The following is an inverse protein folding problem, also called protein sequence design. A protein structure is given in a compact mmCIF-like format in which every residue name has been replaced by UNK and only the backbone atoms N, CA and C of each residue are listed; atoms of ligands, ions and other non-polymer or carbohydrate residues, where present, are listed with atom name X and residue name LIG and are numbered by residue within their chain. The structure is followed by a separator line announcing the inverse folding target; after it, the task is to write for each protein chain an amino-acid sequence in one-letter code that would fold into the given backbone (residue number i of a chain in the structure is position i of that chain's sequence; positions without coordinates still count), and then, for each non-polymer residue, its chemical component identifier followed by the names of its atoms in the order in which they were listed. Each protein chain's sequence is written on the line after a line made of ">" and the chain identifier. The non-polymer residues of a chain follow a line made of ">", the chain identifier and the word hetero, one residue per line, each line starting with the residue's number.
data_IF_983981099120
#
_entry.id   IF_983981099120
#
_cell.length_a   1.000
_cell.length_b   1.000
_cell.length_c   1.000
_cell.angle_alpha   90.00
_cell.angle_beta   90.00
_cell.angle_gamma   90.00
#
_symmetry.space_group_name_H-M   'P 1'
#
loop_
_entity.id
_entity.type
_entity.pdbx_description
1 polymer ?
#
# COMPACT_ATOMS: atom_id res chain seq x y z
N UNK A 1 7.60 -9.00 -19.69
CA UNK A 1 7.13 -8.35 -18.19
C UNK A 1 6.61 -9.36 -17.28
N UNK A 2 6.79 -9.86 -16.03
CA UNK A 2 6.46 -10.72 -15.00
C UNK A 2 5.13 -10.01 -14.23
N UNK A 3 3.64 -10.47 -14.38
CA UNK A 3 2.44 -10.24 -13.78
C UNK A 3 2.39 -11.11 -12.79
N UNK A 4 2.26 -10.09 -11.40
CA UNK A 4 2.36 -11.07 -9.96
C UNK A 4 0.59 -11.08 -9.94
N UNK A 5 0.09 -12.15 -9.95
CA UNK A 5 -1.30 -12.50 -9.77
C UNK A 5 -1.85 -13.54 -8.48
N UNK A 6 -2.24 -13.49 -8.03
CA UNK A 6 -3.47 -14.60 -7.24
C UNK A 6 -3.92 -15.63 -7.98
N UNK A 7 -4.99 -16.47 -7.64
CA UNK A 7 -5.97 -17.30 -7.84
C UNK A 7 -6.96 -17.23 -8.78
N UNK A 8 -7.16 -15.62 -9.05
CA UNK A 8 -8.78 -15.02 -10.11
C UNK A 8 -7.69 -14.81 -11.41
N UNK A 9 -8.83 -15.14 -12.28
CA UNK A 9 -8.31 -14.39 -13.74
C UNK A 9 -8.11 -13.22 -13.92
N UNK A 10 -7.05 -12.38 -14.47
CA UNK A 10 -7.20 -11.22 -15.38
C UNK A 10 -8.22 -10.88 -16.02
N UNK A 11 -8.57 -9.70 -16.19
CA UNK A 11 -9.73 -9.50 -17.49
C UNK A 11 -8.82 -8.28 -18.00
N UNK A 12 -9.28 -8.25 -19.53
CA UNK A 12 -8.32 -7.44 -20.27
C UNK A 12 -9.58 -6.65 -21.59
N UNK A 13 -8.98 -5.42 -21.40
CA UNK A 13 -10.31 -4.54 -22.37
C UNK A 13 -8.80 -3.54 -23.14
N UNK A 14 -9.54 -3.52 -24.42
CA UNK A 14 -8.87 -2.52 -25.15
C UNK A 14 -9.80 -1.14 -25.33
N UNK A 15 -9.11 0.38 -25.18
CA UNK A 15 -9.87 1.51 -25.54
C UNK A 15 -9.66 1.34 -26.40
N UNK A 16 -10.72 3.10 -27.09
CA UNK A 16 -10.79 3.23 -27.77
C UNK A 16 -9.68 3.74 -28.69
N UNK A 17 -8.59 4.65 -27.82
CA UNK A 17 -6.95 4.39 -28.59
C UNK A 17 -6.17 3.74 -28.47
N UNK A 18 -6.06 2.11 -28.23
CA UNK A 18 -5.64 1.41 -28.85
C UNK A 18 -4.75 0.59 -27.42
N UNK A 19 -4.52 1.70 -26.59
CA UNK A 19 -4.23 1.23 -25.30
C UNK A 19 -4.91 0.00 -24.79
N UNK A 20 -4.60 -0.71 -23.71
CA UNK A 20 -4.77 -2.33 -23.43
C UNK A 20 -5.06 -1.92 -21.61
N UNK A 21 -5.94 -2.01 -20.77
CA UNK A 21 -5.92 -2.05 -19.12
C UNK A 21 -6.52 -3.33 -18.89
N UNK A 22 -5.00 -4.10 -18.33
CA UNK A 22 -5.75 -5.23 -17.36
C UNK A 22 -6.11 -4.71 -15.92
N UNK A 23 -7.31 -5.30 -15.34
CA UNK A 23 -7.76 -5.99 -14.02
C UNK A 23 -8.00 -7.25 -13.48
N UNK A 24 -7.09 -7.06 -12.73
CA UNK A 24 -7.00 -8.49 -11.54
C UNK A 24 -6.37 -8.14 -10.10
N UNK A 25 -6.25 -9.18 -9.17
CA UNK A 25 -5.70 -9.00 -8.44
C UNK A 25 -4.02 -9.32 -7.66
N UNK A 26 -3.63 -7.97 -8.02
CA UNK A 26 -2.11 -8.15 -7.89
C UNK A 26 -1.88 -8.59 -6.14
N UNK A 27 -1.68 -9.17 -5.70
CA UNK A 27 -1.82 -10.01 -4.28
C UNK A 27 -1.32 -11.04 -3.79
N UNK A 28 0.11 -11.52 -2.87
CA UNK A 28 0.43 -12.27 -2.78
C UNK A 28 0.12 -13.30 -1.39
N UNK A 29 1.34 -14.04 -0.97
CA UNK A 29 0.97 -15.11 0.44
C UNK A 29 -0.36 -15.41 0.48
N UNK A 30 -1.11 -14.95 0.70
CA UNK A 30 -2.43 -16.02 0.98
C UNK A 30 -3.54 -16.60 -0.42
N UNK A 31 -3.85 -17.71 0.02
CA UNK A 31 -4.44 -18.16 -1.81
C UNK A 31 -6.09 -17.65 -1.30
N UNK A 32 -6.66 -17.29 -2.14
CA UNK A 32 -8.37 -17.24 -2.30
C UNK A 32 -8.38 -15.69 -1.86
N UNK A 33 -9.68 -15.73 -1.19
CA UNK A 33 -10.13 -14.26 -0.70
C UNK A 33 -10.07 -13.95 0.99
N UNK A 34 -9.04 -14.67 1.49
CA UNK A 34 -8.64 -14.25 2.95
C UNK A 34 -6.90 -13.51 2.51
N UNK A 35 -6.78 -13.48 1.30
CA UNK A 35 -5.58 -12.08 1.01
C UNK A 35 -5.10 -11.97 -0.35
N UNK A 36 -5.73 -13.07 -1.02
CA UNK A 36 -5.85 -13.22 -2.31
C UNK A 36 -6.14 -12.57 -3.67
N UNK A 37 -7.53 -11.63 -3.05
CA UNK A 37 -8.60 -11.27 -3.62
C UNK A 37 -9.59 -10.04 -2.82
N UNK A 38 -7.98 -9.58 -1.83
CA UNK A 38 -8.55 -8.60 -1.00
C UNK A 38 -8.79 -7.48 -1.90
N UNK A 39 -8.00 -6.76 -2.74
CA UNK A 39 -7.99 -5.68 -3.15
C UNK A 39 -7.72 -5.97 -5.25
N UNK A 40 -8.58 -5.31 -5.76
CA UNK A 40 -8.59 -5.24 -7.38
C UNK A 40 -7.53 -4.09 -8.10
N UNK A 41 -6.59 -4.83 -8.27
CA UNK A 41 -6.08 -3.34 -9.19
C UNK A 41 -6.03 -3.21 -10.91
N UNK A 42 -5.56 -2.30 -10.78
CA UNK A 42 -5.74 -2.21 -12.69
C UNK A 42 -4.62 -1.53 -13.18
N UNK A 43 -3.87 -1.79 -14.84
CA UNK A 43 -2.67 -1.18 -15.17
C UNK A 43 -3.65 -1.09 -16.47
N UNK A 44 -2.54 0.00 -17.18
CA UNK A 44 -2.40 0.32 -18.48
C UNK A 44 -1.25 0.15 -19.37
N UNK A 45 -1.44 -0.86 -20.70
CA UNK A 45 -0.29 -0.34 -21.49
C UNK A 45 -0.48 0.12 -22.70
N UNK A 46 0.06 0.58 -23.34
CA UNK A 46 0.43 1.88 -24.53
C UNK A 46 1.01 0.87 -25.71
N UNK A 47 1.88 -0.39 -25.32
CA UNK A 47 3.04 -1.24 -26.22
C UNK A 47 2.57 -2.91 -26.45
N UNK A 48 0.89 -2.90 -26.47
CA UNK A 48 0.20 -3.98 -26.87
C UNK A 48 0.99 -5.13 -25.73
N UNK A 49 0.90 -4.61 -24.24
CA UNK A 49 0.97 -6.03 -23.32
C UNK A 49 3.01 -5.57 -22.80
N UNK A 50 3.44 -4.86 -23.68
CA UNK A 50 5.32 -5.50 -23.10
C UNK A 50 5.31 -4.87 -22.02
N UNK A 51 4.55 -2.99 -21.30
CA UNK A 51 5.06 -2.66 -20.11
C UNK A 51 3.59 -2.62 -19.59
N UNK A 52 4.01 -2.18 -18.34
CA UNK A 52 2.13 -2.14 -18.36
C UNK A 52 2.30 -0.72 -16.64
N UNK A 53 1.40 -0.03 -16.21
CA UNK A 53 1.69 1.30 -15.80
C UNK A 53 0.42 1.40 -14.70
N UNK A 54 0.33 1.64 -13.74
CA UNK A 54 -0.65 2.14 -12.54
C UNK A 54 -0.27 1.07 -11.57
N UNK A 55 -1.05 0.13 -11.70
CA UNK A 55 -0.84 -1.23 -10.41
C UNK A 55 -1.54 -0.18 -9.53
N UNK A 56 -2.63 0.55 -9.49
CA UNK A 56 -3.35 1.26 -8.85
C UNK A 56 -4.52 -0.02 -8.27
N UNK A 57 -4.94 0.12 -6.93
CA UNK A 57 -6.63 -0.39 -6.38
C UNK A 57 -7.34 0.16 -7.36
N UNK A 58 -8.17 0.04 -7.55
CA UNK A 58 -9.41 0.31 -8.10
C UNK A 58 -11.30 -0.53 -7.42
N UNK A 59 -10.62 -1.41 -6.68
CA UNK A 59 -11.72 -1.81 -5.74
C UNK A 59 -11.11 -2.34 -4.85
N UNK A 60 -12.37 -2.31 -3.67
CA UNK A 60 -11.70 -3.10 -2.31
C UNK A 60 -13.65 -3.30 -1.77
N UNK A 61 -13.60 -4.59 -0.89
CA UNK A 61 -14.29 -4.80 -0.72
C UNK A 61 -15.20 -3.76 0.93
N UNK A 62 -16.39 -3.51 0.40
CA UNK A 62 -16.78 -2.63 1.63
C UNK A 62 -16.47 -3.41 3.02
N UNK A 63 -17.10 -4.53 3.06
CA UNK A 63 -16.80 -5.11 4.70
C UNK A 63 -15.45 -6.01 4.44
N UNK A 64 -14.39 -5.32 3.80
CA UNK A 64 -13.33 -6.21 3.90
C UNK A 64 -12.87 -5.60 5.38
N UNK A 65 -12.82 -5.06 6.60
CA UNK A 65 -12.55 -4.28 7.70
C UNK A 65 -13.75 -5.89 8.92
N UNK A 66 -14.45 -6.38 7.84
CA UNK A 66 -15.42 -7.47 8.76
C UNK A 66 -14.74 -8.52 9.01
N UNK A 67 -15.00 -9.44 10.14
CA UNK A 67 -14.05 -10.38 10.16
C UNK A 67 -15.02 -11.82 8.99
N UNK A 68 -14.15 -12.63 8.45
CA UNK A 68 -14.75 -13.30 7.07
C UNK A 68 -15.83 -14.38 7.66
N UNK A 69 -16.92 -14.00 6.68
CA UNK A 69 -18.56 -14.47 6.81
C UNK A 69 -17.90 -16.05 7.40
N UNK A 70 -19.26 -16.73 7.87
CA UNK A 70 -19.24 -18.05 8.68
C UNK A 70 -19.18 -19.14 6.89
N UNK A 71 -19.57 -18.66 5.78
CA UNK A 71 -19.64 -19.46 4.44
C UNK A 71 -19.39 -18.05 3.57
N UNK A 72 -18.05 -18.34 2.53
CA UNK A 72 -17.69 -17.83 1.68
C UNK A 72 -16.59 -17.02 2.05
N UNK A 73 -16.60 -15.58 1.53
CA UNK A 73 -14.99 -14.82 1.53
C UNK A 73 -15.18 -13.49 1.52
N UNK A 74 -14.27 -12.47 1.37
CA UNK A 74 -14.35 -10.98 1.34
C UNK A 74 -13.99 -10.11 0.22
N UNK A 75 -13.54 -11.50 -1.01
CA UNK A 75 -12.85 -11.01 -1.98
C UNK A 75 -13.57 -10.05 -3.10
N UNK A 76 -12.54 -9.36 -3.74
CA UNK A 76 -13.36 -8.70 -5.07
C UNK A 76 -12.55 -9.10 -6.36
N UNK A 77 -13.63 -9.72 -7.01
CA UNK A 77 -12.74 -10.35 -8.50
C UNK A 77 -13.66 -10.64 -9.27
N UNK A 78 -13.60 -11.47 -10.28
CA UNK A 78 -14.40 -12.16 -11.61
C UNK A 78 -14.94 -11.05 -12.89
N UNK A 79 -13.92 -10.31 -13.26
CA UNK A 79 -14.43 -8.96 -13.65
C UNK A 79 -14.82 -9.13 -15.79
N UNK A 80 -15.42 -8.84 -15.89
CA UNK A 80 -15.77 -8.42 -17.52
C UNK A 80 -15.81 -7.08 -17.92
N UNK A 81 -14.73 -6.59 -18.38
CA UNK A 81 -14.61 -5.07 -18.56
C UNK A 81 -15.25 -4.41 -19.27
N UNK A 82 -16.21 -3.46 -19.83
CA UNK A 82 -16.12 -2.99 -21.46
C UNK A 82 -16.15 -1.30 -21.47
N UNK A 83 -15.69 -0.63 -22.26
CA UNK A 83 -15.44 0.45 -22.87
C UNK A 83 -17.11 0.92 -22.87
N UNK A 84 -16.96 1.88 -22.50
CA UNK A 84 -18.47 2.93 -22.36
C UNK A 84 -17.89 4.11 -23.95
N UNK A 85 -19.12 4.74 -23.92
CA UNK A 85 -18.89 6.56 -25.33
C UNK A 85 -18.36 6.76 -24.57
N UNK A 86 -17.91 7.14 -23.52
CA UNK A 86 -16.66 8.25 -23.41
C UNK A 86 -15.42 7.99 -22.89
N UNK A 87 -15.27 6.94 -23.34
CA UNK A 87 -13.92 6.25 -23.50
C UNK A 87 -13.30 5.39 -21.63
N UNK A 88 -14.20 5.78 -20.73
CA UNK A 88 -14.12 5.07 -19.36
C UNK A 88 -14.71 3.43 -19.47
N UNK A 89 -13.86 2.90 -18.51
CA UNK A 89 -14.61 1.51 -17.85
C UNK A 89 -15.51 0.67 -17.49
N UNK A 90 -16.50 0.24 -17.33
CA UNK A 90 -17.68 -0.21 -16.63
C UNK A 90 -17.54 -2.10 -16.43
N UNK A 91 -17.22 -2.27 -15.48
CA UNK A 91 -17.05 -4.11 -15.01
C UNK A 91 -17.91 -4.31 -13.78
N UNK A 92 -18.70 -5.59 -14.32
CA UNK A 92 -19.27 -5.85 -12.77
C UNK A 92 -17.91 -6.66 -12.33
N UNK A 93 -18.25 -6.64 -10.83
CA UNK A 93 -17.39 -7.21 -10.07
C UNK A 93 -18.04 -7.60 -8.77
N UNK A 94 -17.27 -9.37 -8.66
CA UNK A 94 -17.88 -10.24 -8.36
C UNK A 94 -17.63 -10.34 -6.83
N UNK A 95 -18.27 -9.61 -5.02
CA UNK A 95 -17.84 -9.37 -3.79
C UNK A 95 -18.14 -10.86 -2.98
N UNK A 96 -17.53 -11.12 -2.15
CA UNK A 96 -16.91 -12.45 -1.53
C UNK A 96 -18.18 -12.16 -0.29
N UNK A 97 -19.14 -12.76 0.31
CA UNK A 97 -19.33 -12.74 1.58
C UNK A 97 -21.08 -12.33 1.51
N UNK A 98 -21.20 -11.65 2.00
CA UNK A 98 -22.63 -10.76 2.28
C UNK A 98 -22.61 -10.14 0.99
N UNK A 99 -22.05 -9.39 -0.17
CA UNK A 99 -21.82 -8.61 -0.97
C UNK A 99 -21.91 -9.54 -2.13
N UNK A 100 -23.54 -9.09 -3.31
CA UNK A 100 -23.23 -9.59 -4.12
C UNK A 100 -22.82 -8.75 -5.50
N UNK A 101 -23.14 -8.41 -6.93
CA UNK A 101 -22.59 -8.64 -8.12
C UNK A 101 -22.94 -6.21 -7.69
N UNK A 102 -21.60 -5.93 -8.38
CA UNK A 102 -21.33 -4.38 -8.43
C UNK A 102 -21.13 -3.96 -9.79
N UNK A 103 -21.15 -3.16 -9.73
CA UNK A 103 -20.87 -2.48 -11.12
C UNK A 103 -19.87 -1.25 -10.54
N UNK A 104 -18.45 -1.57 -11.05
CA UNK A 104 -17.34 -0.83 -11.07
C UNK A 104 -17.28 0.24 -12.35
N UNK A 105 -17.16 1.39 -11.94
CA UNK A 105 -16.68 2.27 -12.72
C UNK A 105 -15.02 3.22 -12.99
N UNK A 106 -14.09 3.12 -13.79
CA UNK A 106 -12.94 2.57 -13.86
C UNK A 106 -12.74 4.19 -14.64
N UNK A 107 -12.10 5.28 -14.38
CA UNK A 107 -11.24 6.20 -15.34
C UNK A 107 -9.88 5.59 -15.57
N UNK A 108 -9.34 5.44 -16.97
CA UNK A 108 -8.14 4.83 -17.48
C UNK A 108 -7.00 6.06 -16.90
N UNK A 109 -7.78 7.44 -16.22
CA UNK A 109 -6.54 8.40 -15.92
C UNK A 109 -6.25 7.82 -14.78
N UNK A 110 -6.93 7.41 -13.91
CA UNK A 110 -6.69 7.21 -12.49
C UNK A 110 -5.23 6.21 -12.67
N UNK A 111 -4.93 5.28 -13.55
CA UNK A 111 -4.30 4.57 -14.30
C UNK A 111 -2.84 5.05 -14.73
N UNK A 112 -2.75 6.06 -14.79
CA UNK A 112 -1.90 7.30 -15.17
C UNK A 112 -1.01 8.09 -14.26
N UNK A 113 -1.96 8.22 -13.22
CA UNK A 113 -1.15 9.36 -12.47
C UNK A 113 0.18 8.78 -11.59
N UNK A 114 0.78 9.83 -11.78
CA UNK A 114 2.02 9.05 -10.96
C UNK A 114 2.18 9.90 -9.73
N UNK A 115 1.74 10.60 -8.93
CA UNK A 115 2.04 10.98 -7.54
C UNK A 115 0.33 10.50 -6.97
N UNK A 116 0.74 10.18 -5.38
CA UNK A 116 -0.24 9.99 -4.66
C UNK A 116 0.11 11.33 -3.17
N UNK A 117 -0.85 11.50 -2.73
CA UNK A 117 -0.72 11.98 -1.15
C UNK A 117 -1.56 11.39 -0.48
N UNK A 118 -2.04 11.06 0.82
CA UNK A 118 -2.79 11.48 2.13
C UNK A 118 -2.10 12.18 2.90
N UNK A 119 -3.24 12.77 3.93
CA UNK A 119 -3.59 14.04 4.72
C UNK A 119 -4.31 13.19 6.12
N UNK A 120 -5.04 12.29 5.88
CA UNK A 120 -6.12 11.10 6.41
C UNK A 120 -7.50 12.16 7.04
N UNK A 121 -7.16 13.49 6.51
CA UNK A 121 -8.69 14.07 6.01
C UNK A 121 -10.15 13.33 6.76
N UNK A 122 -9.59 12.28 5.68
CA UNK A 122 -11.42 11.35 5.04
C UNK A 122 -10.47 10.32 6.05
N UNK A 123 -10.03 10.34 7.11
CA UNK A 123 -9.42 9.17 8.04
C UNK A 123 -8.59 7.68 7.26
N UNK A 124 -9.28 6.88 7.47
CA UNK A 124 -8.39 5.60 6.49
C UNK A 124 -9.04 5.08 5.47
N UNK A 125 -9.79 5.94 4.99
CA UNK A 125 -10.64 5.33 3.74
C UNK A 125 -9.81 4.58 3.12
N UNK A 126 -8.34 4.74 2.27
CA UNK A 126 -7.37 4.75 1.58
C UNK A 126 -6.36 3.45 1.90
N UNK A 127 -6.53 3.13 3.27
CA UNK A 127 -5.58 2.12 3.88
C UNK A 127 -6.64 1.40 4.47
N UNK A 128 -5.49 0.04 3.85
CA UNK A 128 -6.24 -1.05 4.42
C UNK A 128 -5.15 -1.52 5.79
N UNK A 129 -5.78 -2.03 7.20
CA UNK A 129 -5.97 -2.29 8.62
C UNK A 129 -6.52 -3.75 8.58
N UNK A 130 -6.91 -4.15 7.50
CA UNK A 130 -7.32 -5.59 7.50
C UNK A 130 -6.67 -6.54 8.52
N UNK A 131 -7.41 -7.17 10.00
CA UNK A 131 -6.45 -8.02 10.48
C UNK A 131 -5.56 -7.66 11.71
N UNK A 132 -5.96 -6.49 11.53
CA UNK A 132 -4.82 -5.75 12.46
C UNK A 132 -5.64 -4.54 13.60
N UNK A 133 -5.17 -4.98 15.05
CA UNK A 133 -5.38 -3.52 16.25
C UNK A 133 -4.69 -2.54 16.28
N UNK A 134 -4.85 -1.11 16.45
CA UNK A 134 -3.95 -0.24 16.84
C UNK A 134 -3.70 0.65 15.74
N UNK A 135 -4.54 0.33 14.99
CA UNK A 135 -4.31 1.67 13.49
C UNK A 135 -5.73 2.09 13.46
N UNK A 136 -5.78 3.47 13.88
CA UNK A 136 -7.12 4.56 13.32
C UNK A 136 -6.16 5.76 13.30
N UNK A 137 -7.40 6.21 12.53
CA UNK A 137 -7.29 8.04 12.72
C UNK A 137 -7.63 8.43 13.85
N UNK A 138 -6.60 9.55 14.38
CA UNK A 138 -6.28 10.18 15.44
C UNK A 138 -6.22 11.75 15.37
N UNK A 139 -7.07 12.41 16.64
CA UNK A 139 -6.41 14.19 16.20
C UNK A 139 -4.83 14.14 16.70
N UNK A 140 -4.48 15.11 15.56
CA UNK A 140 -3.31 15.70 15.55
C UNK A 140 -2.98 16.74 16.65
N UNK A 141 -1.71 15.84 17.55
CA UNK A 141 -1.78 16.45 18.86
C UNK A 141 -1.21 17.84 18.81
N UNK A 142 -0.83 18.89 17.33
CA UNK A 142 0.10 19.85 17.52
C UNK A 142 -1.04 20.99 16.61
N UNK A 143 -2.03 20.00 16.25
CA UNK A 143 -3.21 20.99 15.25
C UNK A 143 -4.25 20.42 14.83
N UNK A 144 -5.38 21.40 16.05
CA UNK A 144 -6.65 21.05 16.21
C UNK A 144 -7.25 20.85 14.93
N UNK A 145 -8.21 19.84 14.72
CA UNK A 145 -9.14 19.69 13.78
C UNK A 145 -8.60 18.89 12.49
N UNK A 146 -7.62 18.79 12.68
CA UNK A 146 -6.41 18.03 11.52
C UNK A 146 -6.43 16.40 12.08
N UNK A 147 -6.01 15.31 11.33
CA UNK A 147 -6.34 13.95 12.02
C UNK A 147 -4.98 13.11 11.12
N UNK A 148 -4.46 12.90 11.85
CA UNK A 148 -3.04 11.92 11.67
C UNK A 148 -3.39 9.94 11.71
N UNK A 149 -2.71 9.11 10.76
CA UNK A 149 -2.85 8.18 11.22
C UNK A 149 -1.90 7.74 12.69
N UNK A 150 -2.51 6.93 13.62
CA UNK A 150 -1.98 6.47 14.75
C UNK A 150 -1.60 5.02 14.45
N UNK A 151 -0.40 4.92 14.68
CA UNK A 151 -0.30 3.21 14.53
C UNK A 151 0.48 2.54 16.14
N UNK A 152 -0.13 1.92 16.78
CA UNK A 152 0.19 1.34 17.87
C UNK A 152 0.00 -0.41 18.38
N UNK A 153 0.52 -0.96 19.17
CA UNK A 153 0.06 -2.26 19.52
C UNK A 153 -0.59 -2.40 20.50
N UNK A 154 -1.56 -1.95 20.80
CA UNK A 154 -2.49 -2.30 22.21
C UNK A 154 -2.54 -3.59 22.87
N UNK A 155 -2.45 -4.63 21.87
CA UNK A 155 -2.86 -6.02 22.10
C UNK A 155 -1.46 -6.86 21.38
N UNK A 156 -1.15 -7.87 22.49
CA UNK A 156 0.00 -8.52 22.41
C UNK A 156 -0.40 -9.44 21.01
N UNK A 157 -1.55 -10.02 21.22
CA UNK A 157 -1.70 -11.29 20.20
C UNK A 157 -2.26 -10.62 18.77
N UNK A 158 -2.40 -9.54 18.73
CA UNK A 158 -2.84 -8.85 17.45
C UNK A 158 -1.71 -8.38 16.55
N UNK A 159 -1.50 -8.15 15.35
CA UNK A 159 -0.59 -7.34 14.59
C UNK A 159 -0.88 -6.14 14.52
N UNK A 160 -0.21 -4.80 14.63
CA UNK A 160 -0.73 -3.76 14.00
C UNK A 160 0.28 -3.16 13.04
N UNK A 161 -0.91 -3.36 12.31
CA UNK A 161 0.11 -2.64 10.44
C UNK A 161 -0.68 -2.08 9.56
N UNK A 162 -0.53 -1.42 8.68
CA UNK A 162 -1.43 -0.82 7.71
C UNK A 162 -0.70 -0.81 6.11
N UNK A 163 -1.55 -0.81 5.25
CA UNK A 163 -0.46 -0.95 3.82
C UNK A 163 -1.28 0.08 2.94
N UNK A 164 -0.83 0.69 2.21
CA UNK A 164 -1.32 1.79 1.07
C UNK A 164 -0.54 1.25 -0.10
N UNK A 165 -1.29 1.92 -1.32
CA UNK A 165 -1.60 1.88 -2.58
C UNK A 165 -1.08 2.90 -3.31
N UNK A 166 -0.04 3.03 -4.15
CA UNK A 166 0.03 4.36 -4.72
C UNK A 166 0.75 4.27 -6.41
N UNK A 167 0.96 4.64 -7.16
CA UNK A 167 1.11 4.55 -8.76
C UNK A 167 2.72 3.65 -9.12
N UNK A 168 2.47 2.48 -9.27
CA UNK A 168 3.71 1.86 -9.76
C UNK A 168 4.85 2.67 -10.28
N UNK A 169 5.97 2.27 -9.82
CA UNK A 169 7.41 3.21 -10.33
C UNK A 169 8.77 2.46 -10.24
N UNK A 170 9.29 2.23 -11.15
CA UNK A 170 10.71 1.63 -11.00
C UNK A 170 11.91 2.67 -10.66
N UNK A 171 11.09 4.13 -10.50
CA UNK A 171 11.97 5.29 -9.75
C UNK A 171 11.07 6.02 -8.95
N UNK A 172 10.98 5.98 -7.98
CA UNK A 172 10.51 7.16 -6.99
C UNK A 172 10.79 7.89 -6.11
N UNK A 173 10.00 8.74 -5.44
CA UNK A 173 10.66 9.69 -3.86
C UNK A 173 8.90 9.22 -3.49
N UNK A 174 9.32 8.56 -1.75
CA UNK A 174 8.28 8.44 -1.39
C UNK A 174 8.61 9.50 0.44
N UNK A 175 7.59 10.67 0.86
CA UNK A 175 7.93 11.16 2.01
C UNK A 175 6.57 10.97 2.67
N UNK A 176 7.52 10.68 4.20
CA UNK A 176 6.55 10.27 4.99
C UNK A 176 7.09 11.54 6.18
N UNK A 177 5.74 12.39 7.15
CA UNK A 177 6.17 13.34 7.82
C UNK A 177 5.55 12.16 8.87
N UNK A 178 6.56 12.07 10.04
CA UNK A 178 6.07 11.19 10.74
C UNK A 178 6.35 11.21 12.54
N UNK A 179 5.99 11.25 13.40
CA UNK A 179 6.72 11.68 15.24
C UNK A 179 6.06 10.12 15.74
N UNK A 180 7.47 9.66 16.01
CA UNK A 180 7.25 8.47 16.89
C UNK A 180 7.43 8.99 18.38
N UNK A 181 6.62 8.29 19.13
CA UNK A 181 5.79 8.88 20.54
C UNK A 181 7.26 8.56 21.52
N UNK A 182 7.38 9.04 22.73
CA UNK A 182 8.16 8.83 23.65
C UNK A 182 7.62 7.35 24.37
N UNK A 183 8.48 5.94 24.62
CA UNK A 183 8.24 4.71 24.83
C UNK A 183 7.72 3.37 24.00
N UNK A 184 8.06 4.37 22.33
CA UNK A 184 7.95 3.39 20.99
C UNK A 184 8.95 2.33 21.14
N UNK A 185 8.14 1.23 20.94
CA UNK A 185 8.90 -0.19 20.80
C UNK A 185 9.42 -0.58 19.59
N UNK A 186 9.23 0.14 18.27
CA UNK A 186 9.59 -0.32 17.82
C UNK A 186 8.68 -0.48 16.38
N UNK A 187 8.94 -0.38 15.10
CA UNK A 187 8.47 -0.61 13.92
C UNK A 187 8.82 -0.61 12.56
N UNK A 188 8.21 -1.06 11.57
CA UNK A 188 9.07 -0.70 10.40
C UNK A 188 8.48 0.09 9.11
N UNK A 189 9.23 0.42 7.66
CA UNK A 189 8.27 0.59 6.24
C UNK A 189 9.40 -0.09 5.39
N UNK A 190 8.27 -0.10 4.87
CA UNK A 190 7.94 -1.49 3.90
C UNK A 190 7.95 -0.76 2.48
N UNK A 191 8.58 -0.90 1.48
CA UNK A 191 8.16 -1.16 0.13
C UNK A 191 7.95 -1.83 -0.63
N UNK A 192 6.82 -2.51 -1.34
CA UNK A 192 6.63 -3.21 -2.05
C UNK A 192 6.04 -3.23 -3.18
N UNK A 193 5.65 -3.97 -4.50
CA UNK A 193 5.43 -4.09 -5.53
C UNK A 193 3.56 -5.14 -5.72
N UNK A 194 2.93 -5.32 -4.77
CA UNK A 194 2.02 -6.16 -4.40
C UNK A 194 1.33 -5.66 -3.42
N UNK A 195 0.01 -6.12 -3.07
CA UNK A 195 -0.92 -5.98 -2.09
C UNK A 195 -0.36 -7.44 -1.30
N UNK A 196 -0.15 -7.22 0.32
CA UNK A 196 -0.62 -8.42 1.14
C UNK A 196 -0.94 -7.57 2.40
N UNK A 197 -1.89 -8.84 2.82
CA UNK A 197 -3.23 -8.14 4.08
C UNK A 197 -1.19 -7.67 5.63
N UNK A 198 -2.07 -6.74 6.27
CA UNK A 198 -0.96 -6.50 6.88
C UNK A 198 -1.22 -7.12 7.96
N UNK A 199 -1.82 -7.91 8.57
CA UNK A 199 -1.58 -9.27 9.61
C UNK A 199 -0.37 -9.74 9.48
N UNK A 200 -0.02 -10.26 8.04
CA UNK A 200 0.80 -11.11 7.89
C UNK A 200 2.16 -10.94 8.13
N UNK A 201 3.00 -11.72 8.70
CA UNK A 201 4.50 -11.31 9.53
C UNK A 201 5.32 -11.61 8.00
N UNK A 202 5.01 -12.29 7.45
CA UNK A 202 6.45 -12.77 6.82
C UNK A 202 6.84 -12.30 5.17
N UNK A 203 5.45 -11.60 4.80
CA UNK A 203 5.68 -10.56 3.78
C UNK A 203 6.63 -9.40 3.99
N UNK A 204 7.23 -9.12 5.18
CA UNK A 204 8.37 -8.66 4.80
C UNK A 204 9.51 -9.04 4.41
N UNK A 205 9.69 -10.42 3.91
CA UNK A 205 10.50 -11.10 3.07
C UNK A 205 10.17 -10.82 1.71
N UNK A 206 8.66 -10.23 1.33
CA UNK A 206 8.41 -9.72 0.02
C UNK A 206 8.68 -8.35 -0.17
N UNK A 207 9.11 -7.19 1.10
CA UNK A 207 9.28 -6.19 0.56
C UNK A 207 10.69 -6.17 -0.11
N UNK A 208 10.56 -5.13 -1.55
CA UNK A 208 11.80 -4.81 -1.94
C UNK A 208 12.31 -4.07 -1.16
N UNK A 209 12.13 -3.08 -0.43
CA UNK A 209 12.96 -2.13 0.60
C UNK A 209 12.56 -2.19 1.70
N UNK A 210 13.21 -2.49 3.17
CA UNK A 210 12.68 -2.21 4.38
C UNK A 210 13.49 -1.91 5.11
N UNK A 211 13.27 -0.78 6.09
CA UNK A 211 14.23 -0.06 6.97
C UNK A 211 13.17 -0.33 8.31
N UNK A 212 13.98 -1.07 9.17
CA UNK A 212 13.46 -0.95 10.54
C UNK A 212 13.81 -0.23 11.24
N UNK A 213 12.93 0.19 12.37
CA UNK A 213 12.64 1.49 13.23
C UNK A 213 13.04 0.63 14.42
N UNK A 214 13.83 0.88 15.58
CA UNK A 214 14.46 -0.01 16.69
C UNK A 214 13.56 0.69 17.77
N UNK A 215 13.38 -0.06 19.00
CA UNK A 215 12.78 0.79 20.05
C UNK A 215 13.17 2.40 19.93
N UNK A 216 12.66 3.42 20.79
CA UNK A 216 13.05 4.75 20.60
C UNK A 216 12.89 5.54 19.60
N UNK A 217 13.07 5.07 18.38
CA UNK A 217 12.66 5.55 16.94
C UNK A 217 14.32 5.37 16.19
N UNK A 218 15.15 4.69 16.96
CA UNK A 218 16.27 3.86 16.16
C UNK A 218 16.73 3.65 14.82
N UNK A 219 17.42 4.37 14.21
CA UNK A 219 17.72 4.05 12.46
C UNK A 219 18.92 3.07 12.07
N UNK A 220 18.65 2.30 11.40
CA UNK A 220 19.76 1.78 10.95
C UNK A 220 21.44 3.31 10.84
N UNK A 221 22.67 2.69 10.92
CA UNK A 221 23.85 3.68 11.25
C UNK A 221 24.00 4.86 12.14
N UNK A 222 22.87 4.65 13.15
CA UNK A 222 23.25 5.40 14.78
C UNK A 222 22.37 6.38 14.58
N UNK A 223 21.79 6.79 13.45
CA UNK A 223 20.85 8.23 13.69
C UNK A 223 19.72 7.54 14.28
N UNK A 224 18.60 8.85 14.38
CA UNK A 224 17.76 8.40 15.58
C UNK A 224 16.53 9.65 15.47
N UNK A 225 15.47 9.25 14.80
CA UNK A 225 13.88 9.51 15.29
C UNK A 225 13.69 10.21 16.67
N UNK A 226 13.72 11.39 16.82
CA UNK A 226 13.56 11.79 18.35
C UNK A 226 12.25 11.97 18.60
N UNK A 227 11.85 11.16 19.79
CA UNK A 227 10.50 10.95 20.22
C UNK A 227 9.92 12.51 20.66
N UNK A 228 8.74 12.25 20.18
CA UNK A 228 7.83 13.67 20.61
C UNK A 228 8.49 14.60 19.73
N UNK A 229 9.01 14.58 18.89
CA UNK A 229 9.19 15.13 17.25
C UNK A 229 8.66 14.37 16.59
N UNK A 230 8.32 15.74 14.90
CA UNK A 230 7.92 15.59 13.81
C UNK A 230 9.26 15.25 13.02
N UNK A 231 9.27 14.18 12.24
CA UNK A 231 10.50 14.31 11.20
C UNK A 231 9.95 14.04 10.00
N UNK A 232 10.85 14.44 8.83
CA UNK A 232 10.87 13.85 7.24
C UNK A 232 11.45 12.59 7.23
N UNK A 233 10.74 11.81 7.01
CA UNK A 233 11.56 10.36 6.13
C UNK A 233 11.30 10.60 4.55
N UNK A 234 12.59 10.57 4.16
CA UNK A 234 12.12 10.15 2.36
C UNK A 234 13.39 8.83 2.23
N UNK A 235 12.58 8.18 0.72
CA UNK A 235 12.73 7.05 0.23
C UNK A 235 13.35 7.54 -1.68
N UNK A 236 13.62 7.43 -1.31
CA UNK A 236 14.81 7.47 -3.25
C UNK A 236 14.64 6.03 -3.49
N UNK A 237 14.09 5.52 -4.58
CA UNK A 237 14.59 4.23 -5.00
C UNK A 237 14.82 3.91 -6.78
N UNK A 238 15.33 3.45 -7.03
CA UNK A 238 15.75 3.21 -8.68
C UNK A 238 16.05 1.75 -8.37
N UNK A 239 14.90 1.13 -9.09
CA UNK A 239 15.29 -0.40 -9.95
C UNK A 239 16.58 -0.90 -10.29
N UNK A 240 16.93 0.42 -11.29
CA UNK A 240 18.06 -0.17 -11.94
C UNK A 240 19.19 0.05 -11.54
N UNK A 241 19.68 0.66 -10.20
CA UNK A 241 20.43 0.33 -9.30
C UNK A 241 20.54 -0.39 -8.21
N UNK A 242 19.44 -1.07 -8.10
CA UNK A 242 19.19 -1.59 -7.10
C UNK A 242 19.27 -1.44 -5.86
N UNK A 243 18.85 -0.04 -5.67
CA UNK A 243 19.03 0.76 -4.72
C UNK A 243 17.87 1.50 -3.98
N UNK A 244 17.65 1.76 -2.47
CA UNK A 244 16.90 3.14 -2.05
C UNK A 244 17.55 3.61 -0.88
N UNK A 245 17.82 5.12 -1.18
CA UNK A 245 18.15 6.02 -0.45
C UNK A 245 17.51 6.28 0.62
N UNK A 246 17.54 6.34 1.64
CA UNK A 246 16.81 6.86 2.95
C UNK A 246 17.76 8.07 3.30
N UNK A 247 16.60 9.37 3.64
CA UNK A 247 16.93 10.61 4.24
C UNK A 247 16.07 10.52 5.38
N UNK A 248 16.83 11.36 6.43
CA UNK A 248 16.29 11.69 8.07
C UNK A 248 16.19 13.41 7.48
N UNK A 249 14.95 14.27 7.47
CA UNK A 249 15.19 15.96 7.65
C UNK A 249 16.22 15.94 6.35
N UNK A 250 16.65 15.73 5.75
CA UNK A 250 17.53 16.18 4.40
C UNK A 250 18.87 15.38 4.75
N UNK A 251 19.03 14.71 5.97
CA UNK A 251 20.02 13.97 6.08
C UNK A 251 20.14 12.51 5.69
N UNK A 252 21.23 11.59 4.45
CA UNK A 252 21.50 10.69 4.66
C UNK A 252 21.46 9.77 5.94
N UNK A 253 20.73 8.69 5.97
CA UNK A 253 20.72 7.44 7.58
C UNK A 253 20.54 6.24 7.09
N UNK A 254 20.40 5.91 5.61
CA UNK A 254 20.62 4.99 5.12
C UNK A 254 20.42 4.19 3.80
N UNK A 255 21.34 3.50 3.28
CA UNK A 255 21.05 3.04 2.08
C UNK A 255 20.70 1.15 1.84
N UNK A 256 19.42 1.17 1.31
CA UNK A 256 18.67 -0.16 1.36
C UNK A 256 18.88 -1.31 0.06
N UNK A 257 19.28 -2.40 0.11
CA UNK A 257 19.45 -2.83 -1.18
C UNK A 257 17.77 -3.68 -1.87
N UNK A 258 17.72 -3.55 -3.01
CA UNK A 258 16.53 -4.27 -3.57
C UNK A 258 17.00 -5.93 -3.16
N UNK A 259 15.55 -6.50 -2.60
CA UNK A 259 15.78 -7.88 -2.18
C UNK A 259 15.28 -9.00 -3.45
N UNK A 260 14.39 -7.90 -4.50
CA UNK A 260 14.39 -8.88 -5.48
C UNK A 260 14.09 -8.13 -6.78
N UNK A 261 14.19 -8.74 -7.78
CA UNK A 261 13.44 -8.11 -9.04
C UNK A 261 12.05 -7.45 -9.21
N UNK A 262 11.53 -6.55 -9.57
CA UNK A 262 10.27 -5.90 -9.52
C UNK A 262 9.58 -5.53 -10.88
N UNK A 263 8.53 -4.69 -11.44
CA UNK A 263 8.21 -3.63 -12.28
C UNK A 263 8.15 -2.13 -11.39
N UNK A 264 7.96 -2.06 -10.40
CA UNK A 264 8.08 -1.23 -9.72
C UNK A 264 7.21 -1.23 -8.42
N UNK A 265 8.03 -0.66 -7.10
CA UNK A 265 7.02 -0.20 -6.07
C UNK A 265 5.99 0.15 -6.12
N UNK A 266 4.71 -0.17 -6.03
CA UNK A 266 3.43 0.49 -6.24
C UNK A 266 2.67 0.70 -4.08
N UNK A 267 3.06 -0.01 -3.23
CA UNK A 267 2.46 0.16 -1.99
C UNK A 267 3.38 0.20 -0.86
N UNK A 268 2.91 0.93 0.15
CA UNK A 268 3.45 1.46 1.46
C UNK A 268 2.95 0.35 2.59
N UNK A 269 4.13 -0.26 3.47
CA UNK A 269 3.86 -0.75 4.29
C UNK A 269 4.56 -0.12 5.63
N UNK A 270 3.34 -0.18 6.70
CA UNK A 270 4.02 -0.05 8.11
C UNK A 270 3.34 -0.83 8.83
N UNK A 271 4.05 -1.26 9.91
CA UNK A 271 4.16 -2.30 10.94
C UNK A 271 4.36 -2.12 12.24
N UNK A 272 4.11 -2.44 13.26
CA UNK A 272 4.64 -2.02 14.71
C UNK A 272 5.60 -3.74 14.71
N UNK A 273 6.43 -3.61 15.21
CA UNK A 273 7.67 -4.60 15.63
C UNK A 273 7.78 -4.91 17.18
N UNK A 274 6.71 -4.27 17.80
CA UNK A 274 6.78 -4.50 19.57
C UNK A 274 6.66 -5.79 19.36
N UNK A 275 7.13 -6.84 20.52
CA UNK A 275 7.28 -8.03 20.64
C UNK A 275 5.93 -8.29 21.73
N UNK A 276 5.78 -6.72 22.32
CA UNK A 276 4.34 -6.61 23.24
C UNK A 276 3.34 -5.32 23.22
N UNK A 277 2.75 -5.27 24.13
CA UNK A 277 2.14 -3.89 23.80
C UNK A 277 2.65 -2.99 23.61
N UNK A 278 2.66 -1.68 23.01
CA UNK A 278 3.06 -0.72 22.90
C UNK A 278 2.05 -0.21 22.60
N UNK A 279 1.48 1.59 23.71
CA UNK A 279 0.42 2.08 23.42
C UNK A 279 1.04 4.12 23.13
N UNK A 280 2.34 3.99 22.86
CA UNK A 280 3.24 4.76 22.32
C UNK A 280 2.67 4.88 20.66
N UNK A 281 3.43 4.17 20.32
CA UNK A 281 3.57 3.80 18.93
C UNK A 281 4.09 5.28 17.94
N UNK A 282 3.36 5.21 16.54
CA UNK A 282 4.10 6.58 15.88
C UNK A 282 2.69 6.79 15.26
N UNK A 283 2.69 8.22 14.92
CA UNK A 283 1.98 9.07 14.24
C UNK A 283 2.40 9.32 12.94
N UNK A 284 1.45 9.22 11.91
CA UNK A 284 1.71 9.65 10.65
C UNK A 284 0.88 10.58 10.01
N UNK A 285 1.20 12.15 9.55
CA UNK A 285 0.84 13.09 9.28
C UNK A 285 0.49 13.59 8.40
N UNK A 286 1.86 12.80 7.57
CA UNK A 286 1.03 13.11 5.70
C UNK A 286 2.21 11.95 5.25
N UNK A 287 1.94 11.25 4.06
CA UNK A 287 2.45 10.84 2.96
C UNK A 287 2.12 11.44 1.75
N UNK A 288 3.43 11.60 0.86
CA UNK A 288 3.50 11.77 -0.35
C UNK A 288 4.37 11.30 -0.82
N UNK A 289 4.27 10.15 -2.46
CA UNK A 289 4.88 9.58 -3.41
C UNK A 289 4.71 10.66 -4.95
N UNK A 290 6.10 10.31 -5.19
CA UNK A 290 6.28 10.47 -6.66
C UNK A 290 6.69 9.04 -7.44
N UNK A 291 6.78 9.21 -9.16
CA UNK A 291 7.00 7.78 -9.23
C UNK A 291 7.79 7.93 -11.06
N UNK A 292 8.47 7.43 -11.63
CA UNK A 292 8.64 7.55 -12.72
C UNK A 292 8.31 6.07 -13.61
N UNK A 293 7.04 5.86 -14.24
CA UNK A 293 7.38 4.75 -14.49
C UNK A 293 7.99 4.34 -15.99
N UNK A 294 7.62 3.09 -15.87
CA UNK A 294 8.02 2.30 -17.40
C UNK A 294 7.84 3.14 -18.22
N UNK A 295 8.30 3.00 -19.25
CA UNK A 295 7.96 3.73 -21.10
C UNK A 295 8.17 2.19 -22.07
#
# INVERSE_FOLDING_TARGET
>A
TRILSSDSPPSLVRLKDGRIVMLWNNCLRFSYANGGRHTLHGAISEDDGKTWRGYREVARNPLVNEPPPPHGDHGVSYTTPVVTARGTIVTPVSVGGAGGYYLLHVAPDWLLQTSRSADFGRALDEWSTFGTRGVAAADHPDKPGQKVLSLRKPDSDWPAGAVWNFPSGTRGRLRLRLRVQPGFAGGSVGLTDHFSVPFDFEDEIYNLYHLAIGPDGRLPGGSRLEPGRWHDLEFDWDTARSECRVQLDGRPVAKLAQSRETAGACYLRLRSTADSTDDAGLLLEAVSVEVVTQR
#
